data_IF_350860659650
#
_entry.id   IF_350860659650
#
_cell.length_a   1.000
_cell.length_b   1.000
_cell.length_c   1.000
_cell.angle_alpha   90.00
_cell.angle_beta   90.00
_cell.angle_gamma   90.00
#
_symmetry.space_group_name_H-M   'P 1'
#
loop_
_entity.id
_entity.type
_entity.pdbx_description
1 polymer ?
#
# COMPACT_ATOMS: atom_id res chain seq x y z
N UNK A 1 -2.06 -80.86 -50.51
CA UNK A 1 -1.78 -79.28 -51.71
C UNK A 1 -1.74 -78.41 -50.30
N UNK A 2 -0.58 -77.18 -50.06
CA UNK A 2 0.57 -76.67 -51.13
C UNK A 2 -0.29 -75.52 -52.38
N UNK A 3 0.64 -74.13 -52.07
CA UNK A 3 0.97 -73.59 -50.96
C UNK A 3 0.85 -72.34 -51.14
N UNK A 4 2.24 -71.32 -50.38
CA UNK A 4 2.92 -70.05 -50.86
C UNK A 4 3.97 -69.58 -52.02
N UNK A 5 4.48 -68.96 -52.36
CA UNK A 5 4.41 -67.72 -51.35
C UNK A 5 4.43 -66.63 -53.11
N UNK A 6 4.20 -65.24 -52.64
CA UNK A 6 4.61 -63.50 -53.35
C UNK A 6 3.93 -62.67 -53.94
N UNK A 7 3.90 -61.92 -53.57
CA UNK A 7 4.88 -61.03 -53.30
C UNK A 7 5.40 -59.38 -53.28
N UNK A 8 5.85 -58.69 -52.36
CA UNK A 8 6.32 -56.98 -52.28
C UNK A 8 6.09 -56.10 -53.20
N UNK A 9 6.49 -55.27 -52.87
CA UNK A 9 6.04 -53.88 -52.71
C UNK A 9 6.14 -52.39 -53.54
N UNK A 10 5.51 -51.36 -52.89
CA UNK A 10 5.45 -49.74 -53.35
C UNK A 10 4.00 -49.18 -53.89
N UNK A 11 4.03 -48.23 -54.30
CA UNK A 11 4.55 -46.48 -53.46
C UNK A 11 3.56 -45.60 -54.06
N UNK A 12 3.16 -44.67 -53.05
CA UNK A 12 2.78 -43.47 -53.39
C UNK A 12 2.15 -43.08 -53.72
N UNK A 13 1.27 -41.95 -53.47
CA UNK A 13 0.24 -40.68 -54.61
C UNK A 13 -1.01 -41.27 -55.26
N UNK A 14 -2.52 -40.92 -55.05
CA UNK A 14 -2.67 -39.51 -54.90
C UNK A 14 -4.37 -39.83 -55.04
N UNK A 15 -5.33 -38.83 -54.48
CA UNK A 15 -5.58 -37.85 -53.96
C UNK A 15 -6.83 -37.65 -53.69
N UNK A 16 -7.38 -36.54 -52.49
CA UNK A 16 -8.69 -36.36 -52.14
C UNK A 16 -9.40 -37.28 -50.49
N UNK A 17 -9.90 -37.19 -50.12
CA UNK A 17 -11.11 -35.59 -49.43
C UNK A 17 -11.76 -35.96 -48.37
N UNK A 18 -12.14 -34.12 -48.01
CA UNK A 18 -12.56 -33.62 -47.09
C UNK A 18 -13.26 -34.42 -46.02
N UNK A 19 -13.55 -34.18 -44.54
CA UNK A 19 -14.21 -33.63 -43.66
C UNK A 19 -13.79 -32.62 -42.00
N UNK A 20 -14.38 -32.28 -41.93
CA UNK A 20 -13.90 -30.68 -40.85
C UNK A 20 -14.51 -31.46 -39.51
N UNK A 21 -13.62 -31.10 -38.56
CA UNK A 21 -13.72 -31.06 -37.33
C UNK A 21 -12.45 -30.10 -36.26
N UNK A 22 -13.15 -29.19 -36.09
CA UNK A 22 -12.18 -27.34 -35.29
C UNK A 22 -11.61 -27.81 -33.76
N UNK A 23 -10.96 -29.23 -33.63
CA UNK A 23 -10.34 -29.04 -32.45
C UNK A 23 -9.45 -28.56 -31.59
N UNK A 24 -10.05 -27.09 -31.54
CA UNK A 24 -8.98 -26.31 -30.74
C UNK A 24 -8.02 -26.54 -29.58
N UNK A 25 -7.14 -26.82 -29.90
CA UNK A 25 -5.62 -27.55 -28.73
C UNK A 25 -5.72 -26.12 -28.03
N UNK A 26 -5.89 -26.52 -26.48
CA UNK A 26 -5.45 -25.59 -25.10
C UNK A 26 -4.10 -25.02 -25.15
N UNK A 27 -3.70 -24.18 -25.73
CA UNK A 27 -2.21 -24.24 -25.51
C UNK A 27 -1.97 -23.26 -23.68
N UNK A 28 -1.45 -24.46 -22.94
CA UNK A 28 -0.66 -24.16 -21.61
C UNK A 28 -0.28 -23.17 -21.42
N UNK A 29 -0.74 -21.94 -21.08
CA UNK A 29 0.22 -20.92 -20.82
C UNK A 29 1.61 -21.08 -20.18
N UNK A 30 2.97 -20.65 -20.18
CA UNK A 30 3.96 -21.32 -20.09
C UNK A 30 4.03 -20.50 -18.17
N UNK A 31 3.81 -21.63 -17.50
CA UNK A 31 3.91 -21.44 -16.04
C UNK A 31 5.75 -20.35 -16.06
N UNK A 32 4.43 -18.91 -15.38
CA UNK A 32 5.52 -17.66 -14.83
C UNK A 32 7.03 -18.25 -14.27
N UNK A 33 8.32 -17.94 -14.75
CA UNK A 33 9.14 -18.45 -14.51
C UNK A 33 9.76 -17.71 -13.12
N UNK A 34 10.39 -18.07 -12.21
CA UNK A 34 10.76 -16.95 -11.06
C UNK A 34 11.94 -16.19 -11.85
N UNK A 35 11.86 -15.20 -11.99
CA UNK A 35 12.86 -14.26 -12.80
C UNK A 35 14.39 -14.69 -11.75
N UNK A 36 15.20 -15.26 -11.81
CA UNK A 36 16.06 -15.72 -10.91
C UNK A 36 17.14 -14.80 -11.07
N UNK A 37 17.38 -13.19 -10.26
CA UNK A 37 17.97 -12.52 -9.98
C UNK A 37 19.20 -12.14 -10.31
N UNK A 38 20.03 -11.38 -11.06
CA UNK A 38 21.76 -11.78 -11.59
C UNK A 38 22.60 -11.35 -9.91
N UNK A 39 23.28 -11.87 -9.69
CA UNK A 39 23.89 -11.52 -8.51
C UNK A 39 24.36 -9.72 -8.70
N UNK A 40 24.62 -9.51 -9.37
CA UNK A 40 24.53 -8.18 -9.85
C UNK A 40 23.41 -7.22 -9.43
N UNK A 41 21.89 -7.66 -9.97
CA UNK A 41 20.69 -7.14 -9.61
C UNK A 41 20.80 -7.42 -7.75
N UNK A 42 21.20 -8.81 -7.74
CA UNK A 42 20.98 -8.92 -6.04
C UNK A 42 21.72 -7.51 -5.20
N UNK A 43 23.54 -7.33 -5.44
CA UNK A 43 24.08 -6.68 -5.21
C UNK A 43 23.27 -4.78 -5.16
N UNK A 44 22.99 -4.56 -6.14
CA UNK A 44 22.16 -3.64 -6.67
C UNK A 44 20.99 -3.00 -5.76
N UNK A 45 20.57 -4.36 -5.27
CA UNK A 45 19.30 -3.80 -5.15
C UNK A 45 19.82 -3.98 -3.29
N UNK A 46 20.93 -4.68 -2.64
CA UNK A 46 22.02 -3.92 -1.18
C UNK A 46 21.72 -2.85 -1.48
N UNK A 47 22.70 -2.13 -1.82
CA UNK A 47 22.99 -1.13 -1.80
C UNK A 47 22.06 0.04 -2.15
N UNK A 48 20.81 -0.02 -3.20
CA UNK A 48 20.01 0.64 -3.10
C UNK A 48 18.94 0.85 -1.63
N UNK A 49 19.18 -0.27 -1.15
CA UNK A 49 18.53 -0.76 -0.15
C UNK A 49 19.42 0.53 1.28
N UNK A 50 20.89 0.08 0.93
CA UNK A 50 21.08 0.28 2.26
C UNK A 50 21.67 2.20 1.78
N UNK A 51 21.19 2.44 0.92
CA UNK A 51 21.26 3.74 0.45
C UNK A 51 20.06 4.40 1.18
N UNK A 52 18.93 3.91 0.51
CA UNK A 52 17.99 4.31 1.30
C UNK A 52 17.92 4.34 2.80
N UNK A 53 18.24 3.63 3.56
CA UNK A 53 18.48 3.57 4.89
C UNK A 53 19.24 4.36 5.57
N UNK A 54 20.12 5.08 4.73
CA UNK A 54 21.23 6.49 5.44
C UNK A 54 20.06 7.74 5.26
N UNK A 55 19.29 7.77 3.74
CA UNK A 55 18.71 8.79 3.55
C UNK A 55 17.75 9.26 4.22
N UNK A 56 17.14 7.67 4.60
CA UNK A 56 15.55 7.50 5.51
C UNK A 56 16.40 7.98 7.27
N UNK A 57 17.31 7.76 7.80
CA UNK A 57 18.10 8.42 8.81
C UNK A 57 18.45 9.82 8.90
N UNK A 58 19.18 10.02 7.84
CA UNK A 58 19.15 11.92 7.44
C UNK A 58 17.38 12.66 7.69
N UNK A 59 16.67 12.16 6.75
CA UNK A 59 15.48 12.76 6.97
C UNK A 59 14.64 12.92 8.41
N UNK A 60 14.70 11.67 8.98
CA UNK A 60 14.23 11.51 10.34
C UNK A 60 15.16 12.47 11.79
N UNK A 61 16.57 12.29 11.32
CA UNK A 61 17.51 13.61 12.11
C UNK A 61 16.88 14.82 11.91
N UNK A 62 17.03 15.33 10.48
CA UNK A 62 16.49 16.83 10.61
C UNK A 62 14.98 17.03 10.63
N UNK A 63 14.09 15.76 10.53
CA UNK A 63 13.09 16.27 11.06
C UNK A 63 12.87 16.58 12.91
N UNK A 64 13.69 15.20 13.59
CA UNK A 64 14.04 15.63 14.78
C UNK A 64 14.56 17.05 15.42
N UNK A 65 15.56 17.16 15.01
CA UNK A 65 15.99 18.64 14.80
C UNK A 65 14.81 19.72 14.97
N UNK A 66 14.26 19.96 13.73
CA UNK A 66 13.52 21.09 13.58
C UNK A 66 12.24 20.71 14.69
N UNK A 67 11.66 19.58 14.90
CA UNK A 67 10.63 18.91 15.85
C UNK A 67 11.31 20.17 17.09
N UNK A 68 12.27 19.43 17.49
CA UNK A 68 12.87 19.99 18.77
C UNK A 68 13.17 21.57 19.64
N UNK A 69 13.61 22.40 17.63
CA UNK A 69 13.63 24.06 17.76
C UNK A 69 12.57 24.46 17.93
N UNK A 70 10.98 23.98 17.05
CA UNK A 70 9.91 24.08 17.19
C UNK A 70 9.13 24.11 18.40
N UNK A 71 9.35 22.85 19.16
CA UNK A 71 9.08 22.70 21.04
C UNK A 71 9.91 24.00 21.93
N UNK A 72 10.85 24.41 21.56
CA UNK A 72 11.95 24.83 22.51
C UNK A 72 11.11 26.41 22.14
N UNK A 73 10.79 26.52 21.00
CA UNK A 73 10.19 28.12 20.55
C UNK A 73 8.93 28.24 21.50
N UNK A 74 8.20 26.88 21.00
CA UNK A 74 6.35 26.74 21.85
C UNK A 74 6.86 27.16 23.61
N UNK A 75 7.74 26.25 23.79
CA UNK A 75 8.11 26.34 25.17
C UNK A 75 8.38 27.98 25.75
N UNK A 76 9.65 29.02 25.30
CA UNK A 76 10.13 30.14 24.95
C UNK A 76 8.75 31.03 24.85
N UNK A 77 7.75 30.71 24.36
CA UNK A 77 6.44 31.53 24.19
C UNK A 77 5.80 31.33 25.54
N UNK A 78 5.34 30.21 26.13
CA UNK A 78 4.13 29.54 26.89
C UNK A 78 4.65 30.55 28.44
N UNK A 79 6.05 30.43 28.33
CA UNK A 79 6.96 30.78 29.71
C UNK A 79 6.56 32.56 29.83
N UNK A 80 6.63 33.31 28.49
CA UNK A 80 6.42 34.14 28.18
C UNK A 80 4.94 34.48 28.77
N UNK A 81 4.16 34.12 28.23
CA UNK A 81 2.52 33.93 28.47
C UNK A 81 2.21 34.05 29.80
N UNK A 82 2.65 32.72 30.50
CA UNK A 82 2.61 32.71 31.79
C UNK A 82 3.21 33.84 32.92
N UNK A 83 4.58 34.28 32.25
CA UNK A 83 4.94 35.26 33.50
C UNK A 83 3.94 36.94 33.08
N UNK A 84 3.13 36.94 31.60
CA UNK A 84 2.78 38.05 31.58
C UNK A 84 1.11 37.69 32.59
N UNK A 85 0.76 36.44 32.67
CA UNK A 85 -0.80 36.03 33.46
C UNK A 85 -0.63 36.62 34.86
N UNK A 86 0.42 36.08 35.22
CA UNK A 86 0.93 36.08 36.75
C UNK A 86 1.66 37.45 37.07
N UNK A 87 2.05 38.19 36.09
CA UNK A 87 2.12 39.97 36.62
C UNK A 87 0.92 40.97 36.07
N UNK A 88 -0.63 40.17 35.77
CA UNK A 88 -1.32 40.91 35.88
C UNK A 88 -2.55 40.16 36.59
N UNK A 89 -2.47 39.07 37.05
CA UNK A 89 -3.48 38.53 38.42
C UNK A 89 -3.06 37.42 39.42
N UNK A 90 -1.48 37.99 39.54
CA UNK A 90 -1.09 37.64 40.89
C UNK A 90 -1.60 36.12 41.38
N UNK A 91 -2.02 36.22 42.29
CA UNK A 91 -2.32 34.22 42.69
C UNK A 91 -3.29 34.39 42.11
N UNK A 92 -4.19 34.68 41.71
CA UNK A 92 -5.12 34.13 40.90
C UNK A 92 -4.90 32.98 39.58
N UNK A 93 -3.48 33.61 38.92
CA UNK A 93 -2.50 33.24 37.79
C UNK A 93 -2.59 31.85 38.02
N UNK A 94 -1.97 31.41 39.39
CA UNK A 94 -1.30 30.08 39.31
C UNK A 94 -2.55 29.13 39.86
N UNK A 95 -3.28 29.66 40.26
CA UNK A 95 -4.73 28.05 40.76
C UNK A 95 -5.26 27.91 39.10
N UNK A 96 -5.48 29.05 38.13
CA UNK A 96 -5.99 28.99 37.20
C UNK A 96 -5.09 28.19 36.09
N UNK A 97 -4.14 28.09 36.17
CA UNK A 97 -2.58 27.91 35.60
C UNK A 97 -2.56 26.76 35.62
N UNK A 98 -2.50 25.86 37.03
CA UNK A 98 -2.57 24.52 37.42
C UNK A 98 -3.75 24.11 36.39
N UNK A 99 -5.11 24.12 36.88
CA UNK A 99 -6.48 23.69 36.40
C UNK A 99 -6.41 23.57 34.92
N UNK A 100 -5.49 24.64 33.84
CA UNK A 100 -4.89 24.29 32.81
C UNK A 100 -4.41 23.31 32.57
N UNK A 101 -3.11 22.73 33.55
CA UNK A 101 -2.25 21.82 32.91
C UNK A 101 -2.94 20.51 34.02
N UNK A 102 -3.59 20.24 34.44
CA UNK A 102 -4.19 19.07 34.94
C UNK A 102 -4.83 17.96 34.16
N UNK A 103 -5.61 18.66 33.01
CA UNK A 103 -6.00 17.88 31.74
C UNK A 103 -4.98 17.66 30.72
N UNK A 104 -4.06 18.04 30.85
CA UNK A 104 -2.64 17.82 29.89
C UNK A 104 -1.30 16.80 30.71
N UNK A 105 -1.59 15.97 30.34
CA UNK A 105 -0.23 14.92 31.44
C UNK A 105 0.88 15.10 30.44
N UNK A 106 1.84 15.29 31.19
CA UNK A 106 3.36 15.58 30.25
C UNK A 106 3.67 15.19 28.87
N UNK A 107 3.00 16.19 27.83
CA UNK A 107 3.60 15.75 26.71
C UNK A 107 5.17 16.39 26.26
N UNK A 108 5.67 16.94 26.87
CA UNK A 108 7.21 17.25 27.12
C UNK A 108 8.36 16.24 27.69
N UNK A 109 8.87 15.57 26.92
CA UNK A 109 10.08 14.55 27.42
C UNK A 109 11.20 15.40 27.82
N UNK A 110 11.42 14.48 28.94
CA UNK A 110 13.09 15.93 29.39
C UNK A 110 14.23 15.21 29.07
N UNK A 111 14.29 13.84 27.96
CA UNK A 111 15.02 13.22 27.24
C UNK A 111 14.86 12.38 25.97
N UNK A 112 15.56 12.68 25.13
CA UNK A 112 15.22 11.69 23.78
C UNK A 112 14.58 10.49 23.93
N UNK A 113 15.34 9.95 24.78
CA UNK A 113 14.33 8.39 25.30
C UNK A 113 13.28 8.67 26.26
N UNK A 114 12.94 9.48 26.33
CA UNK A 114 11.67 9.58 27.12
C UNK A 114 10.64 9.75 25.97
N UNK A 115 11.26 10.90 24.63
CA UNK A 115 10.31 11.05 23.98
C UNK A 115 10.13 10.32 23.18
N UNK A 116 11.15 9.19 22.72
CA UNK A 116 10.83 7.35 22.56
C UNK A 116 9.88 7.15 23.56
N UNK A 117 9.67 7.14 24.03
CA UNK A 117 8.87 6.21 25.20
C UNK A 117 7.14 6.94 24.86
N UNK A 118 6.88 8.64 24.82
CA UNK A 118 5.85 8.96 24.18
C UNK A 118 5.27 9.07 22.97
N UNK A 119 6.49 8.48 22.17
CA UNK A 119 6.08 8.00 20.58
C UNK A 119 5.82 6.50 20.65
N UNK A 120 6.24 5.72 21.55
CA UNK A 120 5.63 4.35 21.75
C UNK A 120 4.23 4.56 22.67
N UNK A 121 3.89 5.56 23.65
CA UNK A 121 2.80 5.35 23.90
C UNK A 121 1.94 5.51 23.04
N UNK A 122 0.89 4.65 22.75
CA UNK A 122 0.35 4.46 21.74
C UNK A 122 -0.82 5.31 21.07
N UNK A 123 -1.05 6.08 21.79
CA UNK A 123 -2.02 7.11 21.24
C UNK A 123 -2.14 8.48 20.26
N UNK A 124 -0.77 8.41 19.81
CA UNK A 124 -0.88 9.38 18.70
C UNK A 124 -1.33 9.23 17.54
N UNK A 125 -2.63 8.98 17.14
CA UNK A 125 -3.38 9.36 16.13
C UNK A 125 -3.47 8.46 15.26
N UNK A 126 -2.50 8.61 14.25
CA UNK A 126 -2.71 7.93 12.61
C UNK A 126 -2.71 6.37 12.41
N UNK A 127 -1.46 6.24 12.90
CA UNK A 127 -1.40 4.28 12.81
C UNK A 127 -2.10 3.46 13.62
N UNK A 128 -2.41 4.60 14.77
CA UNK A 128 -3.39 3.22 15.90
C UNK A 128 -4.81 3.55 15.41
N UNK A 129 -5.25 4.62 15.19
CA UNK A 129 -6.91 4.58 14.75
C UNK A 129 -7.12 3.95 13.74
N UNK A 130 -6.08 3.72 12.71
CA UNK A 130 -5.77 2.74 11.71
C UNK A 130 -5.94 1.38 11.63
N UNK A 131 -4.95 0.83 12.82
CA UNK A 131 -5.17 -0.33 13.18
C UNK A 131 -6.24 -0.73 14.06
N UNK A 132 -6.73 0.04 15.32
CA UNK A 132 -7.95 0.07 16.22
C UNK A 132 -9.39 -0.13 15.62
N UNK A 133 -9.26 0.83 13.94
CA UNK A 133 -10.21 0.33 13.11
C UNK A 133 -10.19 -1.20 12.69
N UNK A 134 -9.37 -1.93 12.65
CA UNK A 134 -9.04 -3.05 12.21
C UNK A 134 -8.55 -2.60 11.12
N UNK A 135 -8.37 -2.23 10.26
CA UNK A 135 -8.03 -1.96 8.88
C UNK A 135 -7.02 -2.50 8.02
N UNK A 136 -7.31 -3.21 7.02
CA UNK A 136 -6.09 -3.95 6.29
C UNK A 136 -5.53 -2.74 5.40
N UNK A 137 -4.24 -2.13 5.72
CA UNK A 137 -3.58 -1.10 5.36
C UNK A 137 -2.07 -1.10 4.59
N UNK A 138 -1.84 -0.02 4.03
CA UNK A 138 -0.44 0.16 3.23
C UNK A 138 0.35 2.07 3.33
N UNK A 139 0.93 1.97 3.60
CA UNK A 139 1.46 3.26 2.84
C UNK A 139 3.12 3.01 2.04
N UNK A 140 2.71 3.67 0.95
CA UNK A 140 3.62 3.80 -0.09
C UNK A 140 4.51 4.91 -0.03
N UNK A 141 6.12 5.46 -0.86
CA UNK A 141 6.82 6.33 -1.18
C UNK A 141 6.90 6.62 -2.22
N UNK A 142 6.27 7.51 -3.03
CA UNK A 142 6.31 8.12 -4.12
C UNK A 142 6.91 8.53 -4.85
N UNK A 143 8.40 9.24 -3.54
CA UNK A 143 9.57 9.56 -4.41
C UNK A 143 10.90 8.67 -4.38
N UNK A 144 10.10 7.27 -4.02
CA UNK A 144 11.02 5.98 -4.66
C UNK A 144 10.73 5.58 -6.04
N UNK A 145 11.71 4.41 -6.77
CA UNK A 145 11.34 4.02 -8.12
C UNK A 145 10.05 3.20 -7.83
N UNK A 146 9.34 3.09 -8.51
CA UNK A 146 7.75 2.30 -8.37
C UNK A 146 6.67 2.43 -7.44
N UNK A 147 7.04 3.51 -6.38
CA UNK A 147 6.16 3.56 -5.59
C UNK A 147 5.94 2.45 -4.67
N UNK A 148 6.81 2.13 -3.98
CA UNK A 148 6.89 0.76 -3.02
C UNK A 148 5.91 1.01 -1.47
N UNK A 149 5.88 -0.27 -1.38
CA UNK A 149 5.43 -0.31 0.32
C UNK A 149 6.75 -0.15 1.13
N UNK A 150 6.18 0.95 2.17
CA UNK A 150 7.50 1.31 2.96
C UNK A 150 6.13 0.74 4.63
N UNK A 151 5.05 0.58 4.72
CA UNK A 151 4.82 -0.04 6.09
C UNK A 151 3.24 -0.71 5.60
N UNK A 152 2.92 -2.44 6.19
CA UNK A 152 1.91 -2.71 5.98
C UNK A 152 1.49 -3.45 7.65
N UNK A 153 0.16 -2.86 7.77
CA UNK A 153 -0.70 -2.95 8.91
C UNK A 153 -0.93 -4.88 8.86
N UNK A 154 -1.25 -5.48 10.34
CA UNK A 154 -1.44 -6.77 10.34
C UNK A 154 -2.18 -7.95 9.92
N UNK A 155 -3.37 -6.10 9.97
CA UNK A 155 -4.31 -6.75 8.96
C UNK A 155 -4.16 -7.04 7.38
N UNK A 156 -3.19 -6.13 6.92
CA UNK A 156 -3.11 -6.36 5.36
C UNK A 156 -2.04 -7.78 5.23
N UNK A 157 -1.17 -8.22 6.33
CA UNK A 157 -0.86 -9.32 6.18
C UNK A 157 -1.39 -10.68 6.69
N UNK A 158 -2.57 -10.80 7.46
CA UNK A 158 -3.33 -11.66 7.41
C UNK A 158 -4.77 -11.89 6.35
N UNK A 159 -4.03 -11.11 5.44
CA UNK A 159 -5.79 -10.83 4.80
C UNK A 159 -5.21 -11.61 3.70
N UNK A 160 -3.54 -10.99 3.11
CA UNK A 160 -3.26 -11.64 1.81
C UNK A 160 -2.23 -12.76 2.25
N UNK A 161 -2.25 -13.07 3.14
CA UNK A 161 -0.81 -14.25 3.77
C UNK A 161 0.35 -14.24 2.86
N UNK A 162 0.83 -12.86 2.85
CA UNK A 162 2.29 -12.10 2.51
C UNK A 162 2.49 -12.39 4.05
N UNK A 163 4.14 -12.36 4.07
CA UNK A 163 5.07 -11.78 5.04
C UNK A 163 5.71 -11.01 5.08
N UNK A 164 5.80 -9.69 5.97
CA UNK A 164 6.50 -8.37 5.85
C UNK A 164 7.46 -8.02 5.57
N UNK A 165 9.05 -9.22 4.95
CA UNK A 165 10.02 -9.36 4.29
C UNK A 165 9.52 -9.50 2.76
N UNK A 166 8.30 -9.73 2.39
CA UNK A 166 7.85 -10.33 1.10
C UNK A 166 7.26 -9.24 0.29
N UNK A 167 6.61 -8.32 1.71
CA UNK A 167 5.98 -7.24 0.49
C UNK A 167 6.87 -5.63 0.87
N UNK A 168 7.31 -5.57 1.61
CA UNK A 168 8.44 -4.03 1.68
C UNK A 168 9.65 -3.92 0.43
N UNK A 169 9.20 -2.85 0.10
CA UNK A 169 10.19 -2.29 -1.25
C UNK A 169 9.41 -2.69 -2.40
N UNK A 170 8.62 -3.63 -2.40
CA UNK A 170 7.49 -3.60 -3.53
C UNK A 170 6.08 -2.68 -3.84
N UNK A 171 5.88 -2.70 -5.13
CA UNK A 171 4.49 -2.04 -5.41
C UNK A 171 3.47 -2.89 -4.84
N UNK A 172 2.15 -2.41 -4.88
CA UNK A 172 1.22 -3.22 -4.11
C UNK A 172 0.62 -4.34 -4.97
N UNK A 173 1.23 -4.21 -6.78
CA UNK A 173 0.17 -4.42 -7.95
C UNK A 173 0.58 -6.21 -7.94
N UNK A 174 1.43 -7.05 -7.28
CA UNK A 174 1.28 -8.25 -6.54
C UNK A 174 0.20 -8.76 -6.20
N UNK A 175 -0.73 -8.36 -6.16
CA UNK A 175 -2.46 -8.50 -5.36
C UNK A 175 -3.21 -8.87 -7.30
N UNK A 176 -2.52 -8.39 -8.29
CA UNK A 176 -3.04 -8.35 -9.00
C UNK A 176 -3.13 -9.72 -10.29
N UNK A 177 -4.49 -9.87 -10.72
CA UNK A 177 -3.89 -11.40 -11.38
C UNK A 177 -5.40 -11.18 -12.77
N UNK A 178 -4.98 -12.19 -13.24
CA UNK A 178 -5.62 -12.73 -14.58
C UNK A 178 -6.94 -12.28 -14.96
N UNK A 179 -8.17 -11.75 -13.78
CA UNK A 179 -9.38 -11.76 -13.67
C UNK A 179 -9.76 -10.22 -12.92
N UNK A 180 -8.36 -9.51 -12.73
CA UNK A 180 -8.51 -8.24 -12.28
C UNK A 180 -8.65 -7.18 -13.36
N UNK A 181 -10.30 -6.69 -13.02
CA UNK A 181 -10.38 -5.78 -14.21
C UNK A 181 -8.85 -4.35 -14.27
N UNK A 182 -8.44 -4.31 -15.64
CA UNK A 182 -8.05 -3.07 -15.75
C UNK A 182 -8.14 -1.72 -15.34
N UNK A 183 -9.49 -1.86 -16.16
CA UNK A 183 -10.19 -0.37 -15.64
C UNK A 183 -10.12 0.04 -14.42
N UNK A 184 -10.34 -0.53 -13.85
CA UNK A 184 -10.40 -0.42 -12.21
C UNK A 184 -8.58 -0.21 -12.09
N UNK A 185 -8.30 -0.70 -11.98
CA UNK A 185 -6.26 -0.60 -12.28
C UNK A 185 -5.71 0.81 -13.02
N UNK A 186 -6.41 0.98 -14.07
CA UNK A 186 -6.07 2.14 -14.53
C UNK A 186 -7.10 3.59 -13.75
N UNK A 187 -8.16 3.36 -13.51
CA UNK A 187 -9.07 4.24 -12.28
C UNK A 187 -7.65 5.08 -11.34
N UNK A 188 -7.01 3.50 -10.45
CA UNK A 188 -5.99 3.81 -9.59
C UNK A 188 -4.85 4.48 -9.87
N UNK A 189 -3.90 4.12 -10.98
CA UNK A 189 -2.91 4.82 -11.42
C UNK A 189 -3.02 6.16 -11.80
N UNK A 190 -4.54 6.47 -12.50
CA UNK A 190 -4.48 8.00 -13.02
C UNK A 190 -4.64 9.21 -11.64
N UNK A 191 -5.35 8.44 -10.46
CA UNK A 191 -5.52 9.36 -9.33
C UNK A 191 -4.40 9.18 -8.67
N UNK A 192 -3.87 8.14 -8.42
CA UNK A 192 -1.84 8.52 -8.08
C UNK A 192 -1.05 9.37 -8.97
N UNK A 193 -1.51 9.55 -10.23
CA UNK A 193 -0.57 10.64 -10.86
C UNK A 193 -1.32 11.86 -11.02
N UNK A 194 -2.36 11.99 -10.81
CA UNK A 194 -2.46 13.31 -10.78
C UNK A 194 -2.77 13.97 -9.22
N UNK A 195 -2.80 12.69 -8.32
CA UNK A 195 -2.31 13.45 -6.47
C UNK A 195 -4.17 13.63 -6.23
N UNK A 196 -4.64 12.65 -6.74
CA UNK A 196 -6.02 12.54 -5.52
C UNK A 196 -6.32 11.05 -5.14
N UNK A 197 -7.37 11.62 -4.38
CA UNK A 197 -8.03 9.86 -3.74
C UNK A 197 -8.79 9.25 -4.80
N UNK A 198 -9.01 8.08 -4.44
CA UNK A 198 -9.91 7.60 -5.11
C UNK A 198 -10.17 5.95 -4.56
N UNK A 199 -11.89 5.33 -4.85
CA UNK A 199 -12.18 4.03 -4.07
C UNK A 199 -12.87 3.39 -5.74
N UNK A 200 -12.17 1.74 -5.92
CA UNK A 200 -12.82 1.06 -6.48
C UNK A 200 -12.87 -0.07 -5.81
N UNK A 201 -14.03 -1.08 -6.57
CA UNK A 201 -14.08 -2.15 -6.30
C UNK A 201 -12.72 -3.42 -7.60
N UNK A 202 -11.86 -4.50 -6.35
CA UNK A 202 -11.73 -5.00 -8.12
C UNK A 202 -10.79 -6.73 -7.30
N UNK A 203 -10.79 -6.92 -8.15
CA UNK A 203 -10.21 -8.61 -7.29
C UNK A 203 -9.20 -8.67 -7.26
N UNK A 204 -8.86 -8.74 -5.97
CA UNK A 204 -7.56 -9.48 -5.70
C UNK A 204 -7.19 -11.19 -5.53
N UNK A 205 -5.37 -11.18 -5.49
CA UNK A 205 -5.28 -12.45 -5.59
C UNK A 205 -3.98 -12.75 -3.92
N UNK A 206 -4.35 -13.49 -3.25
CA UNK A 206 -3.14 -13.90 -2.02
C UNK A 206 -2.34 -14.64 -2.48
N UNK A 207 -1.39 -14.96 -1.60
CA UNK A 207 0.30 -15.48 -1.55
C UNK A 207 -0.37 -17.17 -2.14
N UNK A 208 -1.26 -17.41 -1.97
CA UNK A 208 -1.74 -19.05 -1.82
C UNK A 208 -2.79 -19.03 -3.43
N UNK A 209 -2.88 -18.25 -3.80
CA UNK A 209 -3.71 -17.90 -5.46
C UNK A 209 -5.11 -18.04 -5.30
N UNK A 210 -5.69 -17.66 -4.25
CA UNK A 210 -7.12 -17.43 -4.03
C UNK A 210 -7.67 -15.86 -3.90
N UNK A 211 -8.69 -15.72 -4.25
CA UNK A 211 -9.14 -14.35 -4.64
C UNK A 211 -10.20 -13.68 -3.54
N UNK A 212 -9.79 -12.79 -3.63
CA UNK A 212 -11.01 -11.93 -3.22
C UNK A 212 -11.65 -10.64 -3.81
N UNK A 213 -12.61 -9.97 -3.65
CA UNK A 213 -13.10 -9.01 -3.90
C UNK A 213 -12.96 -7.70 -2.90
N UNK A 214 -11.85 -6.60 -3.03
CA UNK A 214 -11.26 -5.55 -2.84
C UNK A 214 -11.99 -4.72 -2.82
N UNK A 215 -12.73 -3.60 -1.66
CA UNK A 215 -13.13 -2.56 -2.21
C UNK A 215 -11.84 -1.40 -1.67
N UNK A 216 -10.66 -1.07 -2.62
CA UNK A 216 -9.74 -0.30 -2.66
C UNK A 216 -9.81 0.63 -2.55
N UNK A 217 -9.27 1.50 -1.44
CA UNK A 217 -9.18 3.01 -1.22
C UNK A 217 -7.83 3.53 -1.31
N UNK A 218 -7.32 4.86 -2.15
CA UNK A 218 -6.22 4.92 -1.95
C UNK A 218 -6.33 6.61 -1.80
N UNK A 219 -5.56 7.21 -0.87
CA UNK A 219 -5.34 8.89 -0.61
C UNK A 219 -3.75 8.97 -0.39
N UNK A 220 -4.09 10.47 -1.01
CA UNK A 220 -2.50 10.99 -0.53
C UNK A 220 -2.41 11.46 0.36
N UNK A 221 -1.08 11.33 1.50
CA UNK A 221 -0.61 11.67 2.45
C UNK A 221 0.52 12.67 2.22
N UNK A 222 -0.21 14.15 2.41
CA UNK A 222 0.55 15.82 2.15
C UNK A 222 1.15 16.21 3.15
N UNK A 223 2.37 16.82 3.11
CA UNK A 223 2.94 17.88 4.24
C UNK A 223 2.15 19.05 4.25
N UNK A 224 2.92 20.44 4.94
CA UNK A 224 2.28 21.65 5.40
C UNK A 224 2.54 22.39 3.86
N UNK A 225 3.23 22.09 3.03
CA UNK A 225 3.23 22.74 1.86
C UNK A 225 2.34 22.28 0.43
N UNK A 226 1.80 21.17 0.95
CA UNK A 226 0.49 20.56 0.10
C UNK A 226 1.25 19.48 -0.71
N UNK A 227 2.87 19.25 -0.65
CA UNK A 227 3.32 18.33 -1.78
C UNK A 227 2.87 16.72 -1.03
N UNK A 228 2.70 15.91 -2.24
CA UNK A 228 2.54 14.67 -1.94
C UNK A 228 3.67 13.77 -1.02
N UNK A 229 3.75 13.55 0.23
CA UNK A 229 5.33 12.93 0.62
C UNK A 229 5.01 11.18 0.56
N UNK A 230 3.38 10.46 0.78
CA UNK A 230 3.33 9.01 0.70
C UNK A 230 1.93 9.04 0.20
N UNK A 231 1.30 7.73 -0.05
CA UNK A 231 -0.30 7.52 -0.36
C UNK A 231 -0.33 6.16 0.51
N UNK A 232 -1.49 6.68 1.32
CA UNK A 232 -2.24 5.41 2.41
C UNK A 232 -2.90 4.70 1.10
N UNK A 233 -3.19 3.30 1.38
CA UNK A 233 -4.14 2.25 0.66
C UNK A 233 -4.55 1.21 1.73
N UNK A 234 -5.64 1.83 1.67
CA UNK A 234 -6.71 0.34 2.03
C UNK A 234 -7.30 -0.36 1.63
N UNK A 235 -7.56 -1.51 2.13
CA UNK A 235 -7.88 -3.12 1.63
C UNK A 235 -9.30 -3.23 2.34
N UNK A 236 -10.14 -3.09 2.14
CA UNK A 236 -11.88 -3.83 2.52
C UNK A 236 -12.34 -4.58 1.81
N UNK A 237 -12.02 -6.25 2.50
CA UNK A 237 -12.36 -7.50 1.66
C UNK A 237 -14.05 -7.51 1.94
N UNK A 238 -14.60 -7.60 0.62
CA UNK A 238 -16.47 -7.44 0.43
C UNK A 238 -16.83 -8.76 0.06
N UNK A 239 -17.95 -8.75 -0.08
CA UNK A 239 -18.57 -10.01 -0.26
C UNK A 239 -19.04 -9.99 -2.01
N UNK A 240 -18.86 -10.96 -2.72
CA UNK A 240 -19.39 -11.10 -3.96
C UNK A 240 -21.21 -10.60 -4.18
N UNK A 241 -21.65 -10.48 -3.28
CA UNK A 241 -23.16 -9.62 -3.46
C UNK A 241 -22.96 -8.49 -3.98
N UNK A 242 -22.13 -7.48 -2.73
CA UNK A 242 -21.23 -5.78 -2.87
C UNK A 242 -21.14 -6.11 -4.04
N UNK A 243 -19.88 -6.82 -4.36
CA UNK A 243 -19.18 -6.35 -5.57
C UNK A 243 -20.11 -6.87 -6.95
N UNK A 244 -20.75 -7.82 -7.07
CA UNK A 244 -22.06 -7.89 -7.52
C UNK A 244 -22.96 -6.31 -8.21
N UNK A 245 -23.18 -5.53 -7.16
CA UNK A 245 -23.83 -4.50 -6.66
C UNK A 245 -23.13 -3.41 -7.28
N UNK A 246 -21.76 -3.06 -7.16
CA UNK A 246 -20.74 -2.12 -7.47
C UNK A 246 -20.71 -2.18 -8.90
N UNK A 247 -20.53 -3.50 -9.70
CA UNK A 247 -20.51 -3.89 -10.55
C UNK A 247 -21.86 -2.93 -11.89
N UNK A 248 -22.60 -3.79 -11.23
CA UNK A 248 -24.07 -2.90 -11.86
C UNK A 248 -24.40 -1.44 -11.87
N UNK A 249 -24.22 -0.48 -10.64
CA UNK A 249 -24.14 0.22 -10.41
C UNK A 249 -22.95 1.03 -11.58
N UNK A 250 -21.76 0.73 -11.65
CA UNK A 250 -21.01 1.27 -12.63
C UNK A 250 -20.98 0.71 -14.38
N UNK A 251 -22.26 0.22 -14.54
CA UNK A 251 -22.94 -0.45 -15.63
C UNK A 251 -24.14 0.52 -16.07
N UNK A 252 -24.60 1.45 -15.30
CA UNK A 252 -25.61 2.32 -15.43
C UNK A 252 -25.11 3.79 -15.87
N UNK A 253 -25.60 4.05 -17.48
CA UNK A 253 -24.69 5.21 -17.78
C UNK A 253 -25.89 6.39 -17.59
N UNK A 254 -24.80 7.23 -16.48
CA UNK A 254 -25.32 8.82 -16.27
C UNK A 254 -26.57 9.40 -16.58
N UNK A 255 -27.89 9.59 -16.62
CA UNK A 255 -29.04 9.72 -16.90
C UNK A 255 -28.96 11.20 -16.27
N UNK A 256 -27.88 12.12 -16.58
CA UNK A 256 -27.85 13.28 -16.19
C UNK A 256 -26.77 14.32 -17.16
N UNK A 257 -27.42 14.47 -18.28
CA UNK A 257 -26.59 15.52 -19.64
C UNK A 257 -28.18 15.41 -20.20
N UNK A 258 -28.69 16.81 -19.70
CA UNK A 258 -29.79 17.52 -20.76
C UNK A 258 -29.88 18.96 -19.72
#
# INVERSE_FOLDING_TARGET
WAGMPGGDPGADDEEGDEDDEDGAKKRKRPRAQMTHMTEQQKVERRERNREHAKRSRVRKKFLLESLQQSVGALQAENDKLRAAITEHMGSEADELLAACTEGTGSLIAANPNDATRILDDPDYSLVKALQTAQQNFVITDPSLPDNPIVFASSGFLTLTGYSLDQVLGRNCRFLQGPETDPRAVHKIRKAIQEGFDTSVCLLNYRIDGSTFWNQFFVAPLRDSEGNVVNYVGVQCKVSDDFARAIAQSEAAPSATDI
#
